data_IF_995891888833
#
_entry.id   IF_995891888833
#
_cell.length_a   1.000
_cell.length_b   1.000
_cell.length_c   1.000
_cell.angle_alpha   90.00
_cell.angle_beta   90.00
_cell.angle_gamma   90.00
#
_symmetry.space_group_name_H-M   'P 1'
#
loop_
_entity.id
_entity.type
_entity.pdbx_description
1 polymer ?
#
# COMPACT_ATOMS: atom_id res chain seq x y z
N UNK A 1 12.35 -3.78 24.09
CA UNK A 1 12.46 -2.70 22.97
C UNK A 1 11.40 -3.63 21.76
N UNK A 2 11.15 -4.17 21.00
CA UNK A 2 10.42 -5.15 20.39
C UNK A 2 8.71 -4.44 20.61
N UNK A 3 8.09 -4.02 21.89
CA UNK A 3 6.75 -4.14 22.19
C UNK A 3 6.54 -2.87 21.72
N UNK A 4 6.69 -1.30 21.07
CA UNK A 4 6.34 -0.33 20.44
C UNK A 4 5.59 -0.70 19.34
N UNK A 5 6.23 -1.38 17.97
CA UNK A 5 5.89 -1.59 17.01
C UNK A 5 4.37 -1.40 16.55
N UNK A 6 3.69 -2.28 17.29
CA UNK A 6 2.30 -2.80 17.32
C UNK A 6 0.56 -1.96 17.87
N UNK A 7 1.18 -1.03 18.03
CA UNK A 7 0.16 0.25 18.28
C UNK A 7 -0.22 1.20 17.33
N UNK A 8 -0.22 0.58 16.34
CA UNK A 8 -0.45 1.30 14.51
C UNK A 8 -2.26 1.56 15.01
N UNK A 9 -2.58 3.10 15.13
CA UNK A 9 -4.64 3.40 15.32
C UNK A 9 -4.83 2.66 14.14
N UNK A 10 -6.25 2.43 14.38
CA UNK A 10 -7.34 1.82 13.31
C UNK A 10 -7.60 3.09 12.00
N UNK A 11 -7.13 4.33 12.54
CA UNK A 11 -7.24 5.06 11.36
C UNK A 11 -6.15 5.30 10.30
N UNK A 12 -5.05 5.05 10.64
CA UNK A 12 -3.53 4.75 10.14
C UNK A 12 -4.03 3.91 9.41
N UNK A 13 -4.37 2.78 9.68
CA UNK A 13 -4.51 1.64 8.88
C UNK A 13 -5.50 1.71 7.83
N UNK A 14 -7.15 2.67 7.64
CA UNK A 14 -7.86 3.40 7.02
C UNK A 14 -7.10 4.01 6.12
N UNK A 15 -6.17 4.71 6.32
CA UNK A 15 -5.50 5.62 5.45
C UNK A 15 -4.31 4.97 4.76
N UNK A 16 -3.66 3.94 5.22
CA UNK A 16 -3.17 3.00 4.16
C UNK A 16 -3.96 2.41 2.69
N UNK A 17 -5.13 2.13 3.62
CA UNK A 17 -5.76 0.92 2.91
C UNK A 17 -6.22 2.07 1.61
N UNK A 18 -6.79 3.16 1.98
CA UNK A 18 -7.23 3.83 1.00
C UNK A 18 -6.27 4.33 -0.29
N UNK A 19 -5.28 4.79 0.42
CA UNK A 19 -3.65 5.04 -0.49
C UNK A 19 -3.56 4.28 -1.24
N UNK A 20 -3.56 2.49 -0.86
CA UNK A 20 -3.57 1.53 -1.52
C UNK A 20 -4.31 1.56 -2.83
N UNK A 21 -5.92 1.43 -2.35
CA UNK A 21 -6.61 1.64 -3.32
C UNK A 21 -6.79 2.77 -4.76
N UNK A 22 -6.58 3.76 -4.04
CA UNK A 22 -6.50 4.87 -5.17
C UNK A 22 -5.05 4.54 -5.87
N UNK A 23 -3.94 4.78 -5.17
CA UNK A 23 -2.63 4.64 -5.84
C UNK A 23 -2.60 3.11 -6.85
N UNK A 24 -2.92 1.91 -5.98
CA UNK A 24 -2.79 0.80 -6.58
C UNK A 24 -3.89 0.79 -7.64
N UNK A 25 -4.93 1.01 -7.75
CA UNK A 25 -5.90 1.25 -9.01
C UNK A 25 -5.46 2.25 -10.11
N UNK A 26 -4.34 3.33 -9.94
CA UNK A 26 -3.97 4.16 -11.00
C UNK A 26 -2.74 3.38 -11.46
N UNK A 27 -1.84 2.98 -10.50
CA UNK A 27 -0.86 1.94 -10.88
C UNK A 27 -1.35 0.70 -11.84
N UNK A 28 -2.87 -0.21 -11.30
CA UNK A 28 -2.77 -1.40 -12.12
C UNK A 28 -3.67 -0.89 -13.73
N UNK A 29 -4.46 0.57 -14.21
CA UNK A 29 -4.57 0.84 -14.77
C UNK A 29 -3.41 1.04 -15.89
N UNK A 30 -2.40 1.60 -15.34
CA UNK A 30 -1.36 2.28 -16.43
C UNK A 30 -0.12 0.85 -17.04
N UNK A 31 -0.20 0.01 -15.91
CA UNK A 31 0.82 -0.95 -15.88
C UNK A 31 -0.05 -2.52 -16.63
N UNK A 32 -1.01 -2.33 -16.54
CA UNK A 32 -1.84 -3.57 -16.88
C UNK A 32 -2.89 -3.47 -18.32
N UNK A 33 -2.91 -1.78 -18.75
CA UNK A 33 -3.79 -0.93 -19.64
C UNK A 33 -4.14 -2.35 -20.78
N UNK A 34 -3.43 -2.94 -21.41
CA UNK A 34 -3.59 -3.97 -22.26
C UNK A 34 -4.21 -5.22 -22.22
N UNK A 35 -3.83 -5.65 -20.76
CA UNK A 35 -4.04 -6.92 -20.22
C UNK A 35 -6.07 -6.55 -19.76
N UNK A 36 -5.93 -5.39 -19.59
CA UNK A 36 -7.33 -5.24 -19.08
C UNK A 36 -8.23 -5.09 -20.15
N UNK A 37 -8.05 -4.58 -21.23
CA UNK A 37 -8.51 -4.49 -22.13
C UNK A 37 -8.34 -5.74 -23.37
N UNK A 38 -8.16 -6.85 -22.97
CA UNK A 38 -8.06 -8.19 -23.16
C UNK A 38 -6.73 -8.28 -24.75
N UNK A 39 -5.62 -7.44 -24.70
CA UNK A 39 -5.10 -7.18 -26.06
C UNK A 39 -3.44 -7.70 -25.13
N UNK A 40 -3.48 -8.49 -23.54
CA UNK A 40 -2.43 -8.83 -23.75
C UNK A 40 -2.99 -10.23 -22.13
N UNK A 41 -1.97 -10.74 -22.18
CA UNK A 41 -2.51 -11.72 -20.55
C UNK A 41 -2.01 -11.25 -19.25
N UNK A 42 -3.34 -11.23 -18.71
CA UNK A 42 -3.31 -10.48 -17.29
C UNK A 42 -2.05 -11.34 -16.34
N UNK A 43 -1.35 -10.12 -15.64
CA UNK A 43 -0.49 -10.73 -14.81
C UNK A 43 -0.78 -10.24 -13.63
N UNK A 44 -1.56 -11.48 -12.74
CA UNK A 44 -2.28 -11.73 -11.02
C UNK A 44 -0.80 -10.74 -10.13
N UNK A 45 0.05 -11.62 -10.26
CA UNK A 45 1.29 -11.46 -9.56
C UNK A 45 1.33 -10.29 -9.27
N UNK A 46 1.81 -9.20 -10.80
CA UNK A 46 2.17 -7.93 -10.42
C UNK A 46 0.72 -7.29 -10.22
N UNK A 47 -0.74 -7.54 -10.32
CA UNK A 47 -1.57 -6.39 -10.56
C UNK A 47 -2.21 -6.93 -8.82
N UNK A 48 -1.69 -8.03 -7.84
CA UNK A 48 -2.09 -7.95 -6.65
C UNK A 48 -0.46 -7.30 -5.97
N UNK A 49 0.61 -7.03 -6.35
CA UNK A 49 1.87 -6.12 -5.42
C UNK A 49 1.17 -4.61 -5.66
N UNK A 50 0.88 -4.53 -6.98
CA UNK A 50 -0.07 -2.96 -6.93
C UNK A 50 -0.55 -2.28 -5.98
N UNK A 51 -1.32 -2.93 -5.30
CA UNK A 51 -1.89 -2.87 -3.82
C UNK A 51 -1.59 -3.19 -2.50
N UNK A 52 -0.72 -4.06 -2.88
CA UNK A 52 0.35 -4.77 -1.30
C UNK A 52 1.53 -3.76 -1.21
N UNK A 53 2.30 -3.09 -2.43
CA UNK A 53 3.53 -2.86 -2.33
C UNK A 53 2.85 -1.01 -1.61
N UNK A 54 2.00 -0.30 -2.13
CA UNK A 54 1.50 1.14 -1.63
C UNK A 54 0.75 0.90 0.15
N UNK A 55 -0.06 -0.22 0.34
CA UNK A 55 -0.02 -0.32 1.63
C UNK A 55 1.13 -0.45 2.77
N UNK A 56 1.69 -1.47 2.57
CA UNK A 56 3.14 -1.62 3.09
C UNK A 56 3.96 -0.67 3.21
N UNK A 57 4.83 0.38 2.12
CA UNK A 57 5.14 1.17 1.77
C UNK A 57 4.63 2.62 3.50
N UNK A 58 3.38 2.08 2.80
CA UNK A 58 2.98 3.74 4.16
C UNK A 58 2.75 3.12 5.23
N UNK A 59 2.59 2.14 6.00
CA UNK A 59 2.73 1.70 7.30
C UNK A 59 4.24 1.76 7.54
N UNK A 60 5.21 1.27 6.65
CA UNK A 60 6.88 1.51 6.93
C UNK A 60 6.93 3.08 7.06
N UNK A 61 6.35 4.18 6.46
CA UNK A 61 6.68 5.58 6.44
C UNK A 61 6.18 6.02 7.50
N UNK A 62 4.95 5.11 8.07
CA UNK A 62 4.27 5.63 9.25
C UNK A 62 5.05 5.62 10.50
N UNK A 63 5.20 4.03 10.65
CA UNK A 63 6.30 3.44 11.51
C UNK A 63 7.83 4.43 11.98
N UNK A 64 8.28 4.65 10.78
CA UNK A 64 9.43 5.37 10.62
C UNK A 64 9.40 6.57 10.60
N UNK A 65 8.44 7.57 10.32
CA UNK A 65 8.28 9.33 10.81
C UNK A 65 7.51 8.71 12.27
N UNK A 66 7.58 8.30 12.73
CA UNK A 66 6.49 8.55 14.21
C UNK A 66 7.81 9.38 14.91
N UNK A 67 6.74 10.43 15.45
CA UNK A 67 7.54 11.20 16.13
C UNK A 67 7.84 11.02 17.46
N UNK A 68 9.24 10.58 17.99
CA UNK A 68 9.92 10.08 18.73
C UNK A 68 9.04 11.11 19.86
N UNK A 69 7.96 10.27 20.62
CA UNK A 69 7.43 11.09 21.92
C UNK A 69 8.71 11.37 22.70
N UNK A 70 8.66 12.81 22.89
CA UNK A 70 9.16 13.25 23.67
C UNK A 70 8.83 12.69 24.88
N UNK A 71 9.54 11.37 25.14
CA UNK A 71 9.42 10.73 27.18
C UNK A 71 10.36 12.01 27.42
#
# INVERSE_FOLDING_TARGET
MMSSLYKIPRHVIFRALKTAIVVGTILLLINQWHALFGMAEFRWRAAILTYVVPFAVFIYSYVTNLPFSSD
#
